data_IF_539714541651
#
_entry.id   IF_539714541651
#
_cell.length_a   1.000
_cell.length_b   1.000
_cell.length_c   1.000
_cell.angle_alpha   90.00
_cell.angle_beta   90.00
_cell.angle_gamma   90.00
#
_symmetry.space_group_name_H-M   'P 1'
#
loop_
_entity.id
_entity.type
_entity.pdbx_description
1 polymer ?
#
# COMPACT_ATOMS: atom_id res chain seq x y z
N UNK A 1 -6.43 -40.90 -4.64
CA UNK A 1 -5.55 -40.15 -4.79
C UNK A 1 -5.14 -39.65 -6.60
N UNK A 2 -5.62 -38.24 -7.50
CA UNK A 2 -4.57 -37.36 -6.97
C UNK A 2 -5.14 -35.71 -6.42
N UNK A 3 -4.88 -35.17 -5.43
CA UNK A 3 -4.89 -33.69 -4.95
C UNK A 3 -4.65 -33.05 -6.21
N UNK A 4 -6.06 -32.41 -6.73
CA UNK A 4 -5.94 -31.23 -7.03
C UNK A 4 -5.66 -30.22 -6.31
N UNK A 5 -4.69 -29.14 -6.02
CA UNK A 5 -4.36 -27.92 -5.53
C UNK A 5 -5.49 -27.20 -6.73
N UNK A 6 -6.53 -26.67 -6.04
CA UNK A 6 -6.93 -25.47 -7.02
C UNK A 6 -6.51 -24.12 -6.75
N UNK A 7 -5.86 -24.04 -7.51
CA UNK A 7 -5.09 -22.21 -7.69
C UNK A 7 -6.33 -21.81 -8.14
N UNK A 8 -7.78 -21.29 -7.09
CA UNK A 8 -8.53 -20.10 -7.36
C UNK A 8 -8.05 -18.88 -8.12
N UNK A 9 -7.82 -18.67 -9.14
CA UNK A 9 -7.56 -17.34 -9.78
C UNK A 9 -8.20 -16.46 -8.96
N UNK A 10 -7.38 -15.33 -8.87
CA UNK A 10 -8.15 -14.14 -7.46
C UNK A 10 -8.65 -13.50 -8.47
N UNK A 11 -8.95 -13.16 -9.57
CA UNK A 11 -9.24 -12.38 -10.70
C UNK A 11 -11.14 -12.98 -10.54
N UNK A 12 -11.43 -14.07 -10.33
CA UNK A 12 -12.50 -14.46 -9.87
C UNK A 12 -13.45 -13.63 -9.06
N UNK A 13 -12.37 -13.35 -7.91
CA UNK A 13 -13.07 -12.83 -6.58
C UNK A 13 -13.35 -11.57 -6.98
N UNK A 14 -14.73 -10.82 -6.70
CA UNK A 14 -15.01 -9.45 -6.71
C UNK A 14 -14.23 -8.21 -5.82
N UNK A 15 -13.32 -7.85 -6.45
CA UNK A 15 -12.54 -6.75 -5.89
C UNK A 15 -13.09 -5.99 -4.87
N UNK A 16 -14.71 -6.03 -4.69
CA UNK A 16 -15.13 -5.66 -3.68
C UNK A 16 -14.61 -6.43 -2.50
N UNK A 17 -14.85 -7.99 -3.11
CA UNK A 17 -14.52 -8.73 -1.74
C UNK A 17 -13.66 -8.17 -0.69
N UNK A 18 -12.21 -7.97 -1.38
CA UNK A 18 -10.88 -8.03 -1.28
C UNK A 18 -10.55 -6.62 0.17
N UNK A 19 -11.17 -5.10 -1.26
CA UNK A 19 -11.63 -4.35 -0.11
C UNK A 19 -12.12 -4.30 1.20
N UNK A 20 -13.59 -4.92 1.04
CA UNK A 20 -14.21 -5.66 2.50
C UNK A 20 -13.75 -6.13 3.23
N UNK A 21 -12.96 -7.48 2.67
CA UNK A 21 -12.28 -8.39 3.85
C UNK A 21 -10.97 -7.43 4.26
N UNK A 22 -10.19 -6.50 3.99
CA UNK A 22 -9.16 -6.01 4.15
C UNK A 22 -9.80 -4.47 4.88
N UNK A 23 -10.70 -4.42 4.64
CA UNK A 23 -11.33 -3.08 5.76
C UNK A 23 -11.78 -3.54 6.65
N UNK A 24 -12.61 -5.30 7.12
CA UNK A 24 -13.29 -5.86 7.69
C UNK A 24 -12.77 -6.45 8.66
N UNK A 25 -11.19 -6.36 7.97
CA UNK A 25 -9.89 -7.25 8.99
C UNK A 25 -9.32 -6.19 9.76
N UNK A 26 -9.15 -5.03 9.19
CA UNK A 26 -8.51 -3.84 9.80
C UNK A 26 -9.11 -3.34 10.90
N UNK A 27 -10.86 -3.19 10.44
CA UNK A 27 -11.80 -2.76 12.04
C UNK A 27 -11.97 -4.19 12.59
N UNK A 28 -11.91 -5.60 12.53
CA UNK A 28 -12.08 -6.35 13.21
C UNK A 28 -10.94 -6.36 14.44
N UNK A 29 -9.52 -6.08 13.48
CA UNK A 29 -8.24 -6.17 14.05
C UNK A 29 -8.62 -4.53 15.20
N UNK A 30 -8.79 -3.67 14.73
CA UNK A 30 -9.44 -2.61 15.78
C UNK A 30 -10.04 -2.75 17.24
N UNK A 31 -11.05 -3.35 16.47
CA UNK A 31 -11.83 -3.71 17.65
C UNK A 31 -11.49 -4.69 18.07
N UNK A 32 -10.92 -5.63 18.20
CA UNK A 32 -10.36 -7.00 18.26
C UNK A 32 -9.13 -6.11 19.73
N UNK A 33 -8.63 -5.34 18.88
CA UNK A 33 -7.57 -4.67 20.20
C UNK A 33 -7.61 -3.59 21.11
N UNK A 34 -8.95 -3.18 20.91
CA UNK A 34 -9.85 -1.83 21.78
C UNK A 34 -10.31 -2.79 22.93
N UNK A 35 -11.15 -4.14 22.32
CA UNK A 35 -12.14 -4.64 23.13
C UNK A 35 -10.78 -5.69 24.32
N UNK A 36 -10.06 -6.14 23.93
CA UNK A 36 -9.14 -7.07 24.53
C UNK A 36 -8.40 -6.04 25.42
N UNK A 37 -7.93 -5.01 25.54
CA UNK A 37 -7.32 -4.12 26.45
C UNK A 37 -8.19 -3.14 26.66
N UNK A 38 -8.64 -3.38 28.04
CA UNK A 38 -9.84 -2.59 28.79
C UNK A 38 -8.93 -0.80 28.93
N UNK A 39 -7.97 -0.74 29.30
CA UNK A 39 -7.10 0.52 29.29
C UNK A 39 -7.01 1.58 27.60
N UNK A 40 -7.81 0.67 26.94
CA UNK A 40 -7.63 0.75 25.29
C UNK A 40 -8.90 1.85 25.04
N UNK A 41 -10.02 1.21 25.91
CA UNK A 41 -12.11 1.73 25.58
C UNK A 41 -11.70 3.06 26.07
N UNK A 42 -11.27 3.84 27.35
CA UNK A 42 -10.53 4.73 28.00
C UNK A 42 -10.14 6.23 27.44
N UNK A 43 -9.26 5.66 26.28
CA UNK A 43 -8.53 6.37 25.99
C UNK A 43 -8.50 6.74 24.03
N UNK A 44 -9.55 6.38 23.45
CA UNK A 44 -9.69 6.05 22.71
C UNK A 44 -10.77 6.83 22.68
N UNK A 45 -11.40 8.26 21.67
CA UNK A 45 -12.89 8.63 21.69
C UNK A 45 -13.23 7.48 20.45
N UNK A 46 -13.70 6.92 20.89
CA UNK A 46 -14.41 5.39 19.92
C UNK A 46 -15.36 5.89 19.85
N UNK A 47 -16.45 6.65 20.32
CA UNK A 47 -17.20 7.75 19.58
C UNK A 47 -16.94 8.77 18.65
N UNK A 48 -15.77 9.38 18.13
CA UNK A 48 -15.29 10.15 17.42
C UNK A 48 -15.44 9.19 16.29
N UNK A 49 -14.02 8.15 15.84
CA UNK A 49 -14.56 6.85 14.67
C UNK A 49 -15.68 6.51 14.28
N UNK A 50 -16.85 6.04 15.25
CA UNK A 50 -17.44 5.53 15.01
C UNK A 50 -18.87 6.66 13.90
N UNK A 51 -18.65 7.61 15.03
CA UNK A 51 -19.33 8.99 14.15
C UNK A 51 -19.26 9.58 13.03
N UNK A 52 -17.69 9.35 12.58
CA UNK A 52 -17.18 9.69 11.12
C UNK A 52 -17.36 8.49 10.40
N UNK A 53 -17.16 7.46 10.98
CA UNK A 53 -18.10 6.31 9.89
C UNK A 53 -19.39 5.86 9.64
N UNK A 54 -20.18 6.28 10.95
CA UNK A 54 -21.20 6.52 10.55
C UNK A 54 -21.98 7.95 9.81
N UNK A 55 -21.36 8.86 9.50
CA UNK A 55 -21.35 9.72 8.89
C UNK A 55 -20.83 9.39 7.32
N UNK A 56 -20.03 8.57 7.40
CA UNK A 56 -19.72 8.47 5.88
C UNK A 56 -20.37 7.16 5.28
N UNK A 57 -21.07 6.98 5.65
CA UNK A 57 -21.89 5.79 5.93
C UNK A 57 -21.60 4.60 5.60
N UNK A 58 -20.27 4.04 6.49
CA UNK A 58 -19.81 3.08 6.76
C UNK A 58 -20.43 1.61 7.79
N UNK A 59 -21.39 2.62 8.70
CA UNK A 59 -21.98 1.44 10.03
C UNK A 59 -23.41 1.09 8.76
N UNK A 60 -23.50 1.41 8.32
CA UNK A 60 -24.65 0.46 6.85
C UNK A 60 -24.36 -0.96 6.68
N UNK A 61 -22.86 -1.08 6.88
CA UNK A 61 -22.35 -2.58 6.21
C UNK A 61 -22.20 -3.43 8.10
N UNK A 62 -22.31 -2.45 9.49
CA UNK A 62 -22.73 -3.15 10.28
C UNK A 62 -23.90 -4.08 10.83
N UNK A 63 -25.23 -3.73 10.18
CA UNK A 63 -26.39 -4.12 10.20
C UNK A 63 -26.35 -5.29 9.37
N UNK A 64 -25.64 -4.88 7.94
CA UNK A 64 -25.84 -6.46 7.06
C UNK A 64 -24.47 -7.67 7.59
N UNK A 65 -23.61 -7.50 8.90
CA UNK A 65 -22.82 -7.93 9.43
C UNK A 65 -23.50 -9.07 10.63
N UNK A 66 -24.72 -8.23 11.47
CA UNK A 66 -24.93 -8.47 12.24
C UNK A 66 -25.73 -9.85 12.38
N UNK A 67 -26.46 -9.55 10.84
CA UNK A 67 -27.48 -10.38 10.42
C UNK A 67 -27.42 -11.55 9.71
N UNK A 68 -25.84 -11.76 9.35
CA UNK A 68 -25.68 -13.12 8.35
C UNK A 68 -24.74 -13.68 9.31
N UNK A 69 -25.55 -15.12 9.71
CA UNK A 69 -24.54 -15.95 10.06
C UNK A 69 -23.54 -16.65 8.84
N UNK A 70 -22.33 -16.48 9.02
CA UNK A 70 -21.31 -17.27 7.98
C UNK A 70 -21.75 -18.30 7.77
N UNK A 71 -22.05 -18.96 7.85
CA UNK A 71 -22.92 -20.60 7.64
C UNK A 71 -23.60 -20.75 6.80
N UNK A 72 -24.47 -18.68 6.16
CA UNK A 72 -25.71 -19.29 5.26
C UNK A 72 -25.02 -19.00 4.00
N UNK A 73 -23.83 -18.41 3.67
CA UNK A 73 -22.96 -17.57 2.84
C UNK A 73 -21.98 -19.15 1.98
N UNK A 74 -21.88 -19.77 2.63
CA UNK A 74 -20.79 -20.89 2.61
C UNK A 74 -21.83 -21.86 1.72
N UNK A 75 -22.94 -22.14 2.17
CA UNK A 75 -23.93 -23.49 1.76
C UNK A 75 -24.46 -23.47 0.20
N UNK A 76 -24.53 -21.72 0.36
CA UNK A 76 -25.04 -21.30 -1.45
C UNK A 76 -24.15 -21.19 -2.02
N UNK A 77 -22.93 -21.04 -2.11
CA UNK A 77 -21.99 -21.17 -3.21
C UNK A 77 -21.58 -22.69 -3.93
N UNK A 78 -21.96 -23.78 -2.83
CA UNK A 78 -21.81 -24.78 -3.63
C UNK A 78 -22.75 -25.37 -4.74
N UNK A 79 -24.36 -24.81 -4.65
CA UNK A 79 -25.15 -24.65 -5.61
C UNK A 79 -25.73 -23.52 -5.99
N UNK A 80 -25.23 -23.36 -7.13
CA UNK A 80 -25.60 -22.55 -7.99
C UNK A 80 -26.13 -22.63 -9.66
N UNK A 81 -27.37 -23.35 -10.22
CA UNK A 81 -27.52 -23.25 -11.11
C UNK A 81 -27.73 -21.86 -11.95
N UNK A 82 -27.57 -21.39 -13.44
CA UNK A 82 -27.95 -20.08 -13.65
C UNK A 82 -29.46 -19.85 -13.73
N UNK A 83 -29.58 -18.98 -13.00
CA UNK A 83 -31.34 -17.92 -13.78
C UNK A 83 -31.15 -16.63 -12.62
N UNK A 84 -31.56 -15.38 -13.48
CA UNK A 84 -32.67 -14.59 -12.50
C UNK A 84 -32.84 -13.45 -12.10
N UNK A 85 -32.72 -12.10 -12.89
CA UNK A 85 -32.70 -10.76 -12.56
C UNK A 85 -33.70 -10.93 -10.90
N UNK A 86 -33.72 -10.27 -9.94
CA UNK A 86 -34.22 -9.47 -9.02
C UNK A 86 -34.33 -9.29 -7.67
N UNK A 87 -33.20 -9.05 -7.05
CA UNK A 87 -33.00 -8.51 -5.67
C UNK A 87 -33.14 -7.07 -5.02
N UNK A 88 -33.49 -6.84 -4.65
CA UNK A 88 -34.12 -5.52 -3.97
C UNK A 88 -33.28 -5.33 -3.33
N UNK A 89 -31.93 -4.38 -3.24
CA UNK A 89 -31.27 -3.86 -3.09
C UNK A 89 -31.15 -2.38 -1.72
N UNK A 90 -31.14 -2.57 -0.72
CA UNK A 90 -31.54 -1.51 0.14
C UNK A 90 -30.70 -0.69 -0.10
N UNK A 91 -31.37 1.11 1.12
CA UNK A 91 -31.10 1.86 0.55
C UNK A 91 -29.63 2.31 0.60
N UNK A 92 -28.76 2.11 1.37
CA UNK A 92 -27.49 1.64 1.95
C UNK A 92 -26.45 1.28 0.82
N UNK A 93 -27.08 0.10 0.21
CA UNK A 93 -26.49 -0.80 -0.64
C UNK A 93 -26.20 -0.42 -1.83
N UNK A 94 -27.59 0.51 -2.34
CA UNK A 94 -27.61 1.35 -3.42
C UNK A 94 -26.83 2.64 -3.29
N UNK A 95 -27.01 3.08 -2.18
CA UNK A 95 -26.03 4.30 -1.93
C UNK A 95 -24.64 4.08 -2.38
N UNK A 96 -24.18 2.49 -1.65
CA UNK A 96 -22.98 2.15 -1.82
C UNK A 96 -22.47 2.13 -3.06
N UNK A 97 -23.66 1.34 -3.77
CA UNK A 97 -23.21 0.82 -5.23
C UNK A 97 -23.09 1.52 -6.36
N UNK A 98 -24.31 2.97 -6.18
CA UNK A 98 -24.60 3.91 -7.28
C UNK A 98 -23.55 5.25 -7.26
N UNK A 99 -23.45 5.33 -5.86
CA UNK A 99 -22.15 6.94 -5.38
C UNK A 99 -20.96 6.12 -5.37
N UNK A 100 -20.56 5.49 -4.05
CA UNK A 100 -19.50 5.17 -3.40
C UNK A 100 -18.44 4.44 -4.56
N UNK A 101 -18.80 3.20 -5.35
CA UNK A 101 -18.23 2.35 -6.68
C UNK A 101 -19.02 2.39 -7.41
N UNK A 102 -19.60 3.82 -8.26
CA UNK A 102 -19.56 3.56 -9.69
C UNK A 102 -17.92 3.94 -9.96
N UNK A 103 -17.87 3.38 -10.93
CA UNK A 103 -16.38 3.50 -11.57
C UNK A 103 -15.76 5.17 -11.52
N UNK A 104 -16.61 6.28 -12.09
CA UNK A 104 -15.70 7.40 -12.42
C UNK A 104 -15.26 7.85 -10.83
N UNK A 105 -16.01 7.43 -9.39
CA UNK A 105 -15.50 8.00 -8.52
C UNK A 105 -14.80 7.22 -7.53
N UNK A 106 -13.79 5.65 -8.26
CA UNK A 106 -13.73 5.07 -7.24
C UNK A 106 -11.87 5.70 -7.12
N UNK A 107 -11.65 6.36 -8.51
CA UNK A 107 -10.06 7.36 -8.02
C UNK A 107 -9.85 8.09 -6.69
N UNK A 108 -11.65 8.85 -6.34
CA UNK A 108 -11.47 9.72 -5.44
C UNK A 108 -11.77 9.11 -3.79
N UNK A 109 -12.38 8.12 -4.33
CA UNK A 109 -12.99 7.49 -3.17
C UNK A 109 -11.45 6.37 -2.31
N UNK A 110 -11.23 6.09 -3.05
CA UNK A 110 -9.73 5.46 -2.29
C UNK A 110 -8.28 6.31 -1.99
N UNK A 111 -8.24 7.60 -3.01
CA UNK A 111 -7.27 8.45 -2.34
C UNK A 111 -7.57 8.71 -0.56
N UNK A 112 -9.10 9.06 -0.13
CA UNK A 112 -9.70 9.42 0.88
C UNK A 112 -9.63 8.45 1.53
N UNK A 113 -10.03 7.27 1.38
CA UNK A 113 -9.47 6.02 2.03
C UNK A 113 -7.91 5.44 2.23
N UNK A 114 -7.13 6.17 1.70
CA UNK A 114 -5.68 6.23 1.73
C UNK A 114 -5.02 7.38 2.88
N UNK A 115 -5.63 8.35 3.17
CA UNK A 115 -5.58 9.29 3.89
C UNK A 115 -6.24 8.92 5.55
N UNK A 116 -7.08 8.67 5.12
CA UNK A 116 -7.90 8.17 6.73
C UNK A 116 -7.10 6.81 7.54
N UNK A 117 -6.77 5.84 6.49
CA UNK A 117 -6.37 5.03 6.56
C UNK A 117 -4.72 5.17 7.74
N UNK A 118 -4.00 6.37 6.85
CA UNK A 118 -2.72 6.62 7.18
C UNK A 118 -2.74 7.24 8.49
N UNK A 119 -4.01 7.87 8.87
CA UNK A 119 -4.39 8.68 10.23
C UNK A 119 -4.80 7.31 11.17
N UNK A 120 -5.41 6.11 10.87
CA UNK A 120 -5.87 5.29 11.85
C UNK A 120 -4.80 4.44 11.99
N UNK A 121 -3.61 4.57 10.59
CA UNK A 121 -2.26 3.71 11.41
C UNK A 121 -1.46 4.10 12.20
N UNK A 122 -1.18 5.38 12.01
CA UNK A 122 -0.78 6.49 13.15
C UNK A 122 -1.21 6.15 14.85
N UNK A 123 -2.48 6.60 14.66
CA UNK A 123 -3.25 6.37 16.26
C UNK A 123 -2.70 5.00 16.62
N UNK A 124 -2.71 3.66 15.63
CA UNK A 124 -2.84 2.43 16.43
C UNK A 124 -1.20 2.36 16.79
N UNK A 125 -0.44 2.73 15.58
CA UNK A 125 1.27 2.39 15.68
C UNK A 125 1.21 2.86 16.87
N UNK A 126 1.02 4.55 17.99
CA UNK A 126 0.99 5.43 18.34
C UNK A 126 0.56 4.37 20.02
N UNK A 127 -0.82 3.78 20.04
CA UNK A 127 -1.17 2.86 20.53
C UNK A 127 -0.38 1.54 21.04
N UNK A 128 -0.78 1.14 20.32
CA UNK A 128 0.57 -0.18 20.22
C UNK A 128 2.06 -0.20 20.79
N UNK A 129 2.85 1.22 20.33
CA UNK A 129 3.81 1.26 20.49
C UNK A 129 4.35 1.80 22.42
N UNK A 130 3.02 2.71 22.87
CA UNK A 130 2.52 3.17 24.19
C UNK A 130 2.82 1.66 25.14
N UNK A 131 1.91 1.12 24.77
CA UNK A 131 1.66 -0.26 25.21
C UNK A 131 2.66 -1.44 25.63
N UNK A 132 3.30 -1.65 24.29
CA UNK A 132 4.31 -2.85 24.22
C UNK A 132 5.39 -2.69 24.26
N UNK A 133 5.95 -1.21 24.15
CA UNK A 133 7.22 -0.64 23.71
C UNK A 133 7.86 -0.20 25.30
N UNK A 134 8.30 -0.75 25.48
CA UNK A 134 9.18 0.13 26.96
C UNK A 134 9.75 1.34 26.21
N UNK A 135 10.48 1.10 25.43
CA UNK A 135 11.32 2.60 24.98
C UNK A 135 10.81 3.25 24.39
N UNK A 136 9.45 3.13 23.70
CA UNK A 136 8.64 4.39 23.14
C UNK A 136 8.40 5.83 23.93
N UNK A 137 8.25 5.26 25.20
CA UNK A 137 7.26 6.62 26.03
C UNK A 137 8.57 7.21 27.05
N UNK A 138 9.77 6.63 26.52
CA UNK A 138 10.91 7.54 27.05
C UNK A 138 11.92 8.64 25.46
N UNK A 139 10.76 8.33 24.41
CA UNK A 139 11.45 9.03 23.40
C UNK A 139 10.82 10.16 23.07
N UNK A 140 11.43 11.50 22.82
CA UNK A 140 11.08 12.76 22.41
C UNK A 140 9.93 12.85 21.20
N UNK A 141 9.43 13.75 21.82
CA UNK A 141 8.03 14.55 20.70
C UNK A 141 8.19 13.79 19.47
N UNK A 142 9.38 14.70 18.60
CA UNK A 142 9.56 14.45 17.55
C UNK A 142 10.09 12.54 17.20
N UNK A 143 10.61 12.08 17.79
CA UNK A 143 10.98 10.28 17.43
C UNK A 143 9.68 9.95 17.57
N UNK A 144 9.03 9.98 19.00
CA UNK A 144 7.83 9.35 18.62
C UNK A 144 6.80 9.95 17.52
N UNK A 145 6.66 11.04 17.19
CA UNK A 145 5.94 11.59 15.14
C UNK A 145 6.69 10.82 14.31
N UNK A 146 8.12 9.97 14.39
CA UNK A 146 8.81 10.13 13.42
C UNK A 146 8.31 8.15 13.77
N UNK A 147 8.57 7.59 14.69
CA UNK A 147 8.25 6.02 15.30
C UNK A 147 6.69 5.86 14.60
N UNK A 148 5.71 6.77 14.77
CA UNK A 148 4.47 6.29 13.80
C UNK A 148 4.01 6.73 12.80
N UNK A 149 5.42 7.38 12.54
CA UNK A 149 4.94 7.58 10.46
C UNK A 149 5.77 6.63 10.28
N UNK A 150 6.81 6.03 10.55
CA UNK A 150 7.53 4.71 9.76
C UNK A 150 6.16 3.42 10.34
N UNK A 151 5.59 3.50 10.94
CA UNK A 151 4.04 2.74 11.13
C UNK A 151 3.34 2.73 9.66
N UNK A 152 2.91 4.15 9.44
CA UNK A 152 2.05 4.23 8.45
C UNK A 152 3.03 3.71 6.98
N UNK A 153 4.18 4.34 6.98
CA UNK A 153 4.87 3.82 5.89
C UNK A 153 5.40 2.44 5.32
N UNK A 154 5.46 1.99 6.54
CA UNK A 154 5.86 0.17 6.85
C UNK A 154 4.33 -0.61 6.08
N UNK A 155 2.87 -0.03 6.33
CA UNK A 155 1.69 -1.05 6.48
C UNK A 155 1.83 -0.59 4.38
N UNK A 156 1.72 0.75 4.54
CA UNK A 156 1.52 1.29 3.09
C UNK A 156 2.70 0.32 2.20
N UNK A 157 3.79 0.47 2.27
CA UNK A 157 4.62 -0.23 1.28
C UNK A 157 4.57 -1.96 1.16
N UNK A 158 3.73 -2.26 2.49
CA UNK A 158 3.22 -3.92 2.45
C UNK A 158 2.45 -3.90 1.21
N UNK A 159 1.41 -3.35 1.43
CA UNK A 159 0.46 -3.48 0.97
C UNK A 159 0.54 -3.32 -0.84
N UNK A 160 1.08 -2.38 -0.78
CA UNK A 160 1.30 -1.60 -2.71
C UNK A 160 2.55 -2.68 -3.12
N UNK A 161 3.17 -3.34 -2.22
CA UNK A 161 4.44 -4.15 -2.76
C UNK A 161 3.69 -5.39 -3.50
N UNK A 162 2.87 -6.17 -2.31
CA UNK A 162 1.80 -7.25 -2.60
C UNK A 162 1.09 -6.79 -3.92
N UNK A 163 0.49 -6.25 -3.70
CA UNK A 163 -0.98 -5.68 -4.65
C UNK A 163 0.17 -5.07 -6.02
N UNK A 164 1.20 -4.71 -6.24
CA UNK A 164 1.75 -4.68 -7.58
C UNK A 164 2.71 -5.99 -8.40
N UNK A 165 3.22 -6.26 -7.13
CA UNK A 165 3.97 -7.80 -8.00
C UNK A 165 2.60 -8.56 -8.08
N UNK A 166 1.57 -8.66 -7.50
CA UNK A 166 0.20 -9.25 -7.88
C UNK A 166 0.00 -9.16 -9.61
N UNK A 167 -0.39 -7.65 -9.64
CA UNK A 167 -0.55 -7.34 -11.28
C UNK A 167 0.58 -7.19 -11.88
N UNK A 168 1.87 -7.28 -11.79
CA UNK A 168 3.02 -7.01 -12.45
C UNK A 168 3.70 -8.76 -12.98
N UNK A 169 3.38 -9.91 -12.43
CA UNK A 169 3.87 -10.75 -12.34
C UNK A 169 2.72 -12.28 -12.31
N UNK A 170 1.56 -11.59 -11.69
CA UNK A 170 0.37 -12.88 -11.82
C UNK A 170 -0.99 -12.65 -12.20
N UNK A 171 -0.71 -11.33 -12.51
CA UNK A 171 -3.00 -11.00 -13.12
C UNK A 171 -2.21 -10.91 -14.46
N UNK A 172 -3.38 -11.59 -15.07
CA UNK A 172 -3.90 -11.26 -16.89
C UNK A 172 -4.13 -10.21 -17.24
N UNK A 173 -4.44 -8.72 -16.28
CA UNK A 173 -4.11 -7.61 -17.05
C UNK A 173 -2.78 -7.13 -17.53
N UNK A 174 -1.60 -7.48 -17.28
CA UNK A 174 -0.40 -6.74 -18.33
C UNK A 174 0.47 -8.16 -18.97
N UNK A 175 -0.74 -9.23 -19.22
CA UNK A 175 -0.37 -10.38 -19.48
C UNK A 175 0.04 -10.43 -21.38
N UNK A 176 0.94 -10.78 -22.22
CA UNK A 176 0.85 -10.45 -23.61
C UNK A 176 -0.06 -11.23 -24.34
N UNK A 177 -0.54 -12.48 -24.07
CA UNK A 177 -1.80 -13.38 -24.16
C UNK A 177 -2.97 -12.91 -24.49
N UNK A 178 -3.78 -12.18 -23.82
CA UNK A 178 -4.84 -12.20 -24.17
C UNK A 178 -5.73 -10.19 -24.52
N UNK A 179 -4.72 -9.77 -24.88
CA UNK A 179 -5.59 -8.66 -24.91
C UNK A 179 -5.33 -7.63 -26.28
N UNK A 180 -6.67 -7.09 -27.36
CA UNK A 180 -6.20 -6.22 -28.20
C UNK A 180 -5.63 -4.87 -28.10
N UNK A 181 -5.80 -4.70 -26.32
CA UNK A 181 -5.38 -3.00 -25.97
C UNK A 181 -3.79 -2.98 -25.68
N UNK A 182 -3.65 -1.52 -26.21
CA UNK A 182 -1.91 -1.82 -25.70
C UNK A 182 -1.68 -1.75 -24.36
N UNK A 183 -0.60 -2.02 -23.90
CA UNK A 183 -0.09 -2.32 -22.37
C UNK A 183 -0.06 -1.34 -21.56
N UNK A 184 -0.05 0.13 -22.20
CA UNK A 184 0.44 1.38 -21.67
C UNK A 184 -0.77 1.94 -21.64
N UNK A 185 -2.58 1.32 -21.70
CA UNK A 185 -3.41 1.94 -21.58
C UNK A 185 -4.62 0.81 -20.65
N UNK A 186 -3.79 -0.35 -20.30
CA UNK A 186 -4.44 -1.63 -19.93
C UNK A 186 -4.69 -0.82 -17.85
N UNK A 187 -5.90 -0.68 -17.66
CA UNK A 187 -6.07 -0.75 -16.47
C UNK A 187 -7.70 -1.28 -15.86
N UNK A 188 -7.20 -1.39 -14.73
CA UNK A 188 -8.90 -1.81 -13.99
C UNK A 188 -9.44 -1.33 -12.62
N UNK A 189 -10.57 -1.74 -12.35
CA UNK A 189 -11.40 -0.68 -11.06
C UNK A 189 -10.10 -1.10 -9.89
N UNK A 190 -9.85 -1.85 -9.70
CA UNK A 190 -8.85 -2.76 -8.59
C UNK A 190 -7.54 -2.03 -8.42
N UNK A 191 -6.97 -1.91 -9.90
CA UNK A 191 -5.44 -1.76 -9.75
C UNK A 191 -5.35 0.26 -10.05
N UNK A 192 -6.53 0.87 -10.30
CA UNK A 192 -6.92 1.98 -9.89
C UNK A 192 -7.17 2.21 -8.66
N UNK A 193 -8.06 1.36 -7.70
CA UNK A 193 -8.02 1.50 -6.77
C UNK A 193 -6.97 1.43 -5.36
N UNK A 194 -5.68 0.69 -5.85
CA UNK A 194 -4.52 0.46 -5.30
C UNK A 194 -3.65 1.45 -5.50
N UNK A 195 -3.78 2.01 -6.50
CA UNK A 195 -2.91 3.45 -6.97
C UNK A 195 -3.45 4.82 -6.02
N UNK A 196 -5.17 4.54 -5.88
CA UNK A 196 -5.40 5.56 -5.60
C UNK A 196 -5.28 6.21 -4.17
N UNK A 197 -5.34 4.66 -2.93
CA UNK A 197 -4.53 4.61 -1.90
C UNK A 197 -3.09 4.79 -1.66
N UNK A 198 -2.57 4.59 -2.06
CA UNK A 198 -1.04 4.75 -2.75
C UNK A 198 -1.25 6.66 -2.36
N UNK A 199 -1.67 7.39 -3.44
CA UNK A 199 -2.00 8.52 -3.80
C UNK A 199 -2.04 9.49 -2.60
N UNK A 200 -3.27 8.65 -1.76
CA UNK A 200 -3.98 8.96 -0.54
C UNK A 200 -2.26 8.96 0.97
N UNK A 201 -1.74 7.91 0.87
CA UNK A 201 -0.40 7.66 1.74
C UNK A 201 0.37 8.80 0.77
N UNK A 202 1.07 8.77 -0.10
CA UNK A 202 2.27 9.48 -0.79
C UNK A 202 2.01 11.16 -0.01
N UNK A 203 0.42 12.05 -0.75
CA UNK A 203 -0.11 12.75 0.27
C UNK A 203 0.01 13.51 1.66
N UNK A 204 -0.15 12.55 2.57
CA UNK A 204 -0.37 12.23 3.53
C UNK A 204 1.14 12.35 4.33
N UNK A 205 1.78 11.31 3.69
CA UNK A 205 3.76 11.57 4.38
C UNK A 205 4.10 12.64 3.77
N UNK A 206 4.55 13.24 2.45
CA UNK A 206 4.84 14.32 2.23
C UNK A 206 4.44 15.77 2.96
N UNK A 207 2.78 15.61 3.45
CA UNK A 207 2.23 16.70 4.28
C UNK A 207 2.76 16.84 5.69
N UNK A 208 3.38 15.55 6.01
CA UNK A 208 4.23 15.76 7.37
C UNK A 208 5.52 15.86 7.50
N UNK A 209 6.47 15.18 5.92
CA UNK A 209 7.68 15.61 5.89
C UNK A 209 8.13 17.15 5.81
N UNK A 210 6.84 17.67 5.01
CA UNK A 210 6.63 19.19 5.08
C UNK A 210 6.85 19.93 5.99
N UNK A 211 5.69 19.42 6.84
CA UNK A 211 5.17 20.07 8.43
C UNK A 211 6.93 20.10 9.12
N UNK A 212 6.95 18.68 9.82
CA UNK A 212 8.21 18.25 10.41
C UNK A 212 9.74 18.70 9.63
N UNK A 213 9.48 19.40 8.53
CA UNK A 213 11.27 20.01 7.80
C UNK A 213 11.86 20.02 8.62
N UNK A 214 13.69 20.06 8.95
CA UNK A 214 14.03 19.08 8.64
C UNK A 214 13.94 17.53 9.21
N UNK A 215 13.25 17.39 10.13
CA UNK A 215 13.43 16.51 11.29
C UNK A 215 12.71 14.67 10.94
N UNK A 216 11.81 14.42 10.01
CA UNK A 216 11.43 13.44 9.44
C UNK A 216 11.92 13.19 8.21
N UNK A 217 12.83 14.14 7.15
CA UNK A 217 13.58 13.70 5.94
C UNK A 217 14.09 14.83 5.58
N UNK A 218 15.20 15.00 4.73
CA UNK A 218 15.91 15.27 3.97
C UNK A 218 15.53 15.79 2.65
N UNK A 219 15.91 16.85 2.11
CA UNK A 219 15.53 17.09 0.24
C UNK A 219 14.99 16.05 -0.39
N UNK A 220 16.38 14.34 -0.26
CA UNK A 220 15.63 14.01 -1.07
C UNK A 220 14.20 12.77 -1.00
N UNK A 221 14.05 13.12 0.37
CA UNK A 221 12.32 12.64 0.69
C UNK A 221 11.15 13.23 -0.49
N UNK A 222 11.24 14.66 0.18
CA UNK A 222 10.35 16.00 -0.49
C UNK A 222 10.39 15.05 -2.12
N UNK A 223 11.71 15.29 -2.57
CA UNK A 223 11.54 15.16 -4.14
C UNK A 223 11.28 13.60 -4.44
N UNK A 224 11.67 12.64 -4.04
CA UNK A 224 10.83 11.28 -3.85
C UNK A 224 9.45 11.38 -4.01
N UNK A 225 8.92 11.35 -2.76
CA UNK A 225 7.32 11.70 -2.63
C UNK A 225 6.65 12.35 -3.14
N UNK A 226 7.07 13.58 -3.65
CA UNK A 226 6.49 14.68 -4.77
C UNK A 226 6.70 13.67 -6.14
N UNK A 227 7.83 13.32 -6.26
CA UNK A 227 7.96 12.61 -8.11
C UNK A 227 6.83 11.33 -7.85
N UNK A 228 7.26 10.95 -7.44
CA UNK A 228 5.95 9.14 -6.60
C UNK A 228 4.67 9.71 -7.02
N UNK A 229 4.06 11.06 -5.91
CA UNK A 229 2.71 11.34 -6.12
C UNK A 229 2.24 11.70 -7.17
N UNK A 230 3.22 12.61 -8.10
CA UNK A 230 2.98 13.30 -8.84
C UNK A 230 2.55 11.73 -9.87
N UNK A 231 2.73 10.93 -10.46
CA UNK A 231 3.28 9.78 -11.47
C UNK A 231 1.95 9.28 -10.96
N UNK A 232 1.90 8.53 -9.99
CA UNK A 232 0.99 7.25 -9.09
C UNK A 232 -0.30 8.49 -9.04
N UNK A 233 -0.61 9.50 -9.42
CA UNK A 233 -1.90 10.27 -9.28
C UNK A 233 -1.89 9.97 -10.79
N UNK A 234 -1.21 10.54 -11.60
CA UNK A 234 -1.12 10.43 -13.23
C UNK A 234 -2.18 9.07 -13.62
N UNK A 235 -1.26 7.73 -13.22
CA UNK A 235 -1.74 6.84 -13.61
C UNK A 235 -2.98 6.43 -13.32
N UNK A 236 -3.75 6.71 -12.31
CA UNK A 236 -4.39 6.81 -11.29
C UNK A 236 -5.92 7.32 -12.38
N UNK A 237 -5.40 8.59 -12.36
CA UNK A 237 -6.52 9.06 -13.24
C UNK A 237 -6.66 9.06 -14.35
N UNK A 238 -5.42 8.82 -14.93
CA UNK A 238 -5.72 8.51 -16.76
C UNK A 238 -5.96 6.94 -16.88
N UNK A 239 -5.83 5.90 -15.80
CA UNK A 239 -5.35 4.73 -16.38
C UNK A 239 -4.56 4.67 -17.32
N UNK A 240 -3.40 5.43 -17.66
CA UNK A 240 -2.40 4.95 -18.58
C UNK A 240 -0.54 4.53 -17.75
N UNK A 241 -0.12 3.95 -18.20
CA UNK A 241 1.17 3.56 -17.60
C UNK A 241 1.16 2.90 -16.04
N UNK A 242 -0.09 1.98 -15.65
CA UNK A 242 -0.25 1.69 -14.68
C UNK A 242 0.90 0.59 -14.30
N UNK A 243 1.02 -0.11 -15.36
CA UNK A 243 1.98 -1.42 -15.36
C UNK A 243 3.53 -0.85 -15.34
N UNK A 244 4.19 0.32 -15.39
CA UNK A 244 5.07 0.99 -15.27
C UNK A 244 5.16 1.44 -13.86
N UNK A 245 4.27 2.06 -13.42
CA UNK A 245 4.10 2.63 -11.97
C UNK A 245 4.30 1.58 -10.76
N UNK A 246 3.23 0.48 -10.72
CA UNK A 246 3.61 -1.02 -10.44
C UNK A 246 4.75 -1.53 -10.18
N UNK A 247 5.51 -1.28 -11.41
CA UNK A 247 6.62 -1.79 -11.41
C UNK A 247 8.12 -1.19 -10.44
N UNK A 248 7.37 0.12 -10.75
CA UNK A 248 8.32 1.38 -9.76
C UNK A 248 8.02 0.84 -8.02
N UNK A 249 6.65 0.93 -7.56
CA UNK A 249 6.10 0.97 -6.92
C UNK A 249 6.50 -0.37 -5.93
N UNK A 250 6.85 -1.41 -6.49
CA UNK A 250 7.61 -2.89 -5.70
C UNK A 250 9.09 -2.65 -5.36
N UNK A 251 9.60 -1.28 -5.67
CA UNK A 251 10.62 -0.67 -4.74
C UNK A 251 10.26 -0.54 -3.27
N UNK A 252 9.21 -0.07 -3.36
CA UNK A 252 8.37 -0.01 -1.76
C UNK A 252 8.51 -1.54 -0.85
N UNK A 253 9.03 -2.19 -1.59
CA UNK A 253 9.36 -3.38 -0.55
C UNK A 253 10.90 -3.42 0.26
N UNK A 254 11.74 -2.37 -0.16
CA UNK A 254 12.54 -2.18 0.87
C UNK A 254 12.50 -1.17 1.96
N UNK A 255 11.03 -0.91 2.03
CA UNK A 255 10.71 0.39 3.17
C UNK A 255 10.64 -0.09 4.68
N UNK A 256 10.00 -1.37 4.62
CA UNK A 256 9.60 -2.08 5.69
C UNK A 256 10.86 -2.36 6.78
N UNK A 257 12.14 -2.42 5.53
CA UNK A 257 13.48 -3.00 6.26
C UNK A 257 14.00 -1.67 6.56
N UNK A 258 14.06 -0.73 6.15
CA UNK A 258 15.05 0.56 5.91
C UNK A 258 13.92 0.96 7.37
N UNK A 259 12.36 0.80 7.49
CA UNK A 259 11.98 1.46 9.25
C UNK A 259 12.35 0.45 9.83
N UNK A 260 12.76 -0.64 9.84
CA UNK A 260 13.16 -1.72 11.11
C UNK A 260 14.30 -1.51 11.60
N UNK A 261 15.09 -1.30 10.62
CA UNK A 261 16.25 -0.77 10.72
C UNK A 261 16.66 0.68 11.39
N UNK A 262 16.03 1.58 11.29
CA UNK A 262 15.47 3.05 12.74
C UNK A 262 14.92 2.37 13.90
N UNK A 263 14.09 1.35 13.66
CA UNK A 263 13.84 1.32 15.11
C UNK A 263 14.52 0.23 15.98
N UNK A 264 15.59 -0.76 15.24
CA UNK A 264 16.39 -1.22 16.02
C UNK A 264 17.83 -0.13 16.55
N UNK A 265 17.75 0.93 15.81
CA UNK A 265 18.49 2.33 16.36
C UNK A 265 18.22 2.55 17.33
N UNK A 266 17.07 3.19 17.05
CA UNK A 266 16.58 3.77 17.92
C UNK A 266 16.24 3.34 19.45
N UNK A 267 16.02 2.05 19.46
CA UNK A 267 16.29 1.46 20.54
C UNK A 267 17.44 1.42 21.28
N UNK A 268 18.57 1.68 20.69
CA UNK A 268 19.78 1.51 21.06
C UNK A 268 20.47 -0.20 20.57
N UNK A 269 19.71 -0.57 19.25
CA UNK A 269 19.94 -2.05 19.33
C UNK A 269 21.15 -2.33 17.86
N UNK A 270 21.86 -1.39 17.84
CA UNK A 270 22.65 -1.02 16.90
C UNK A 270 23.98 -2.04 16.13
N UNK A 271 24.38 -2.66 17.61
CA UNK A 271 25.39 -3.79 17.91
C UNK A 271 24.60 -5.21 18.26
N UNK A 272 23.44 -5.21 17.93
CA UNK A 272 22.43 -6.53 17.53
C UNK A 272 23.10 -7.21 16.00
N UNK A 273 22.66 -8.42 16.56
CA UNK A 273 22.89 -9.43 15.38
C UNK A 273 21.68 -9.08 14.57
N UNK A 274 20.69 -8.95 15.13
CA UNK A 274 19.45 -7.93 14.19
C UNK A 274 19.52 -7.45 13.41
N UNK A 275 20.42 -6.14 13.85
CA UNK A 275 20.58 -4.54 13.00
C UNK A 275 21.52 -5.41 11.86
N UNK A 276 22.24 -6.53 12.34
CA UNK A 276 22.99 -7.14 10.75
C UNK A 276 22.77 -7.79 10.27
N UNK A 277 21.56 -8.31 10.62
CA UNK A 277 20.98 -9.33 9.45
C UNK A 277 19.57 -8.38 8.91
N UNK A 278 19.45 -7.79 9.32
CA UNK A 278 18.73 -6.52 8.29
C UNK A 278 19.52 -5.50 7.36
N UNK A 279 20.65 -5.66 8.18
CA UNK A 279 21.19 -4.52 6.97
C UNK A 279 22.18 -5.59 5.60
N UNK A 280 22.35 -6.91 5.89
CA UNK A 280 22.28 -7.63 5.08
C UNK A 280 21.20 -7.75 4.00
N UNK A 281 19.86 -8.42 4.82
CA UNK A 281 18.60 -8.19 4.04
C UNK A 281 18.36 -6.75 3.26
N UNK A 282 18.65 -5.43 3.92
CA UNK A 282 18.58 -4.17 2.88
C UNK A 282 19.65 -4.34 1.94
N UNK A 283 20.18 -4.84 1.69
CA UNK A 283 21.71 -5.11 0.85
C UNK A 283 20.81 -5.70 -0.03
N UNK A 284 20.41 -6.91 -0.46
CA UNK A 284 19.72 -7.69 -1.26
C UNK A 284 18.60 -7.44 -1.82
N UNK A 285 17.52 -6.97 -0.98
CA UNK A 285 16.24 -6.12 -1.59
C UNK A 285 16.37 -5.27 -2.10
N UNK A 286 17.75 -3.95 -2.10
CA UNK A 286 17.65 -2.76 -2.54
C UNK A 286 18.24 -3.52 -4.36
N UNK A 287 19.04 -4.35 -3.99
CA UNK A 287 19.99 -4.66 -5.20
C UNK A 287 18.51 -5.01 -6.28
N UNK A 288 17.72 -6.25 -6.01
CA UNK A 288 16.58 -6.64 -6.67
C UNK A 288 15.87 -5.80 -6.81
N UNK A 289 15.15 -5.44 -6.05
CA UNK A 289 14.09 -4.15 -6.54
C UNK A 289 14.09 -2.66 -6.65
N UNK A 290 15.41 -2.21 -6.11
CA UNK A 290 15.74 -0.46 -7.06
C UNK A 290 16.76 -0.88 -7.92
N UNK A 291 17.64 -1.52 -8.25
CA UNK A 291 18.80 -1.84 -8.92
C UNK A 291 18.14 -2.79 -10.36
N UNK A 292 17.60 -4.02 -9.86
CA UNK A 292 17.63 -5.14 -11.13
C UNK A 292 16.64 -5.16 -11.47
N UNK A 293 15.56 -4.55 -11.08
CA UNK A 293 14.00 -4.06 -11.43
C UNK A 293 13.88 -2.92 -12.60
N UNK A 294 14.77 -2.18 -11.98
CA UNK A 294 14.67 -0.44 -12.61
C UNK A 294 15.33 -0.61 -13.86
N UNK A 295 16.64 -1.87 -14.15
CA UNK A 295 17.15 -1.77 -15.26
C UNK A 295 16.06 -2.46 -16.64
N UNK A 296 15.25 -3.61 -15.84
CA UNK A 296 14.38 -4.41 -16.23
C UNK A 296 13.49 -3.55 -16.53
N UNK A 297 12.65 -2.79 -15.99
CA UNK A 297 11.69 -2.08 -16.33
C UNK A 297 12.31 -1.00 -17.72
N UNK A 298 13.45 -0.21 -17.36
CA UNK A 298 13.29 0.44 -18.35
C UNK A 298 14.01 -0.28 -20.14
N UNK A 299 13.80 -1.84 -19.69
CA UNK A 299 14.06 -2.34 -20.97
C UNK A 299 12.69 -2.80 -21.50
N UNK A 300 11.83 -2.90 -20.76
CA UNK A 300 10.44 -3.08 -20.92
C UNK A 300 9.99 -1.91 -21.63
N UNK A 301 10.29 -0.76 -21.04
CA UNK A 301 9.62 0.44 -21.86
C UNK A 301 10.34 0.47 -22.98
N UNK A 302 12.03 0.40 -23.38
CA UNK A 302 12.91 0.23 -24.62
C UNK A 302 11.69 -0.58 -25.82
N UNK A 303 11.42 -1.82 -25.19
CA UNK A 303 10.88 -3.13 -25.99
C UNK A 303 9.37 -2.27 -26.70
N UNK A 304 8.47 -1.23 -25.81
CA UNK A 304 7.01 -1.05 -25.77
C UNK A 304 7.46 0.69 -26.29
N UNK A 305 8.29 0.77 -26.98
CA UNK A 305 8.32 2.62 -26.99
C UNK A 305 7.71 2.88 -27.84
N UNK A 306 6.61 2.57 -28.53
CA UNK A 306 5.54 2.86 -29.47
C UNK A 306 4.36 2.79 -29.28
N UNK A 307 4.25 2.33 -28.05
CA UNK A 307 2.85 2.48 -26.74
C UNK A 307 3.08 2.91 -25.94
N UNK A 308 4.49 3.56 -25.52
CA UNK A 308 4.34 4.94 -24.81
C UNK A 308 4.22 5.83 -25.54
N UNK A 309 5.35 6.36 -26.63
CA UNK A 309 4.62 7.41 -27.70
C UNK A 309 3.49 7.71 -28.07
N UNK A 310 2.12 6.73 -27.78
CA UNK A 310 1.15 7.24 -27.63
C UNK A 310 -0.02 7.37 -26.80
N UNK A 311 0.97 7.63 -25.57
CA UNK A 311 0.10 8.14 -24.39
C UNK A 311 0.03 9.37 -24.52
N UNK A 312 -0.70 10.28 -23.21
CA UNK A 312 -0.38 11.74 -23.67
C UNK A 312 0.82 12.21 -23.44
N UNK A 313 0.87 13.54 -23.95
CA UNK A 313 2.37 14.14 -23.61
C UNK A 313 3.30 13.91 -22.05
N UNK A 314 2.12 13.96 -21.10
CA UNK A 314 2.00 13.82 -19.57
C UNK A 314 2.36 12.80 -19.35
N UNK A 315 1.88 11.27 -19.63
CA UNK A 315 2.56 9.95 -19.35
C UNK A 315 3.90 9.22 -20.49
N UNK A 316 4.00 10.11 -21.28
CA UNK A 316 5.24 9.60 -22.23
C UNK A 316 6.35 10.82 -21.13
N UNK A 317 6.06 11.98 -20.65
CA UNK A 317 7.17 12.73 -19.77
C UNK A 317 7.72 11.37 -18.32
N UNK A 318 6.45 11.30 -17.77
CA UNK A 318 6.69 10.60 -16.35
C UNK A 318 7.07 9.21 -16.22
N UNK A 319 6.83 8.50 -17.49
CA UNK A 319 7.43 6.90 -17.76
C UNK A 319 8.61 6.87 -17.69
N UNK A 320 9.20 8.15 -18.49
CA UNK A 320 10.57 8.25 -18.72
C UNK A 320 11.62 8.83 -17.71
N UNK A 321 10.72 10.30 -17.48
CA UNK A 321 11.37 11.04 -16.24
C UNK A 321 11.87 10.53 -14.81
N UNK A 322 10.53 10.16 -14.35
CA UNK A 322 10.48 9.57 -12.79
C UNK A 322 11.22 8.43 -12.85
N UNK A 323 11.11 7.25 -13.15
CA UNK A 323 11.92 6.49 -13.22
C UNK A 323 12.94 6.76 -13.23
N UNK A 324 13.85 7.47 -14.38
CA UNK A 324 15.13 7.95 -14.11
C UNK A 324 15.60 8.89 -13.32
N UNK A 325 14.88 9.31 -12.59
CA UNK A 325 15.16 10.26 -11.54
C UNK A 325 15.31 9.38 -9.96
N UNK A 326 14.13 8.61 -9.84
CA UNK A 326 14.59 7.23 -8.85
C UNK A 326 15.59 6.47 -8.89
N UNK A 327 15.64 5.96 -10.03
CA UNK A 327 17.00 5.49 -10.54
C UNK A 327 18.66 5.96 -10.10
N UNK A 328 18.40 7.05 -10.53
CA UNK A 328 19.39 7.80 -9.76
C UNK A 328 19.47 7.91 -8.20
N UNK A 329 18.63 8.07 -8.01
CA UNK A 329 18.80 8.42 -6.18
C UNK A 329 18.86 6.92 -5.52
N UNK A 330 18.25 5.72 -5.87
CA UNK A 330 18.57 4.16 -5.84
C UNK A 330 19.84 3.75 -6.72
N UNK A 331 20.84 4.80 -7.12
CA UNK A 331 21.85 4.40 -7.09
C UNK A 331 22.60 5.18 -5.85
N UNK A 332 22.73 6.29 -5.81
CA UNK A 332 23.34 6.79 -4.53
C UNK A 332 22.91 6.25 -3.10
N UNK A 333 22.02 6.08 -3.00
CA UNK A 333 21.75 5.23 -1.89
C UNK A 333 21.75 3.94 -1.88
N UNK A 334 21.79 2.81 -2.46
CA UNK A 334 23.20 1.51 -3.02
C UNK A 334 24.46 1.97 -2.55
N UNK A 335 24.86 3.37 -2.83
CA UNK A 335 26.17 3.45 -2.63
C UNK A 335 26.53 3.82 -0.86
N UNK A 336 25.66 4.25 -0.55
CA UNK A 336 25.49 3.98 1.03
C UNK A 336 25.09 3.02 1.60
N UNK A 337 24.40 1.97 1.54
CA UNK A 337 24.02 0.70 1.55
C UNK A 337 25.41 -0.17 1.46
N UNK A 338 26.16 -0.31 0.68
CA UNK A 338 27.39 -0.68 0.53
C UNK A 338 28.73 -0.49 1.36
N UNK A 339 29.11 0.96 1.29
CA UNK A 339 29.71 1.53 2.87
C UNK A 339 29.15 1.42 3.88
N UNK A 340 27.93 1.55 4.45
CA UNK A 340 27.51 0.80 5.36
C UNK A 340 28.15 -0.67 6.13
N UNK A 341 27.75 -1.46 5.02
CA UNK A 341 27.77 -2.91 4.85
C UNK A 341 29.79 -3.31 5.08
N UNK A 342 30.34 -2.62 4.43
CA UNK A 342 31.54 -2.70 4.08
C UNK A 342 32.09 -2.62 5.55
N UNK A 343 31.78 -1.51 6.03
CA UNK A 343 32.08 -0.45 7.55
C UNK A 343 31.97 -1.49 8.79
N UNK A 344 30.44 -2.80 8.39
CA UNK A 344 30.03 -3.58 9.56
C UNK A 344 31.06 -4.64 9.49
N UNK A 345 31.05 -5.21 8.22
CA UNK A 345 32.04 -6.29 8.31
C UNK A 345 33.73 -6.14 8.78
N UNK A 346 34.09 -5.05 8.26
CA UNK A 346 35.74 -4.60 8.55
C UNK A 346 35.97 -4.35 10.31
N UNK A 347 34.93 -4.39 10.76
CA UNK A 347 34.77 -4.22 12.49
C UNK A 347 34.84 -5.67 13.21
N UNK A 348 33.94 -6.59 12.44
CA UNK A 348 34.19 -8.03 13.07
C UNK A 348 35.45 -8.88 12.45
N UNK A 349 35.91 -8.55 11.62
CA UNK A 349 37.71 -8.62 11.15
C UNK A 349 38.00 -8.06 12.11
#
# INVERSE_FOLDING_TARGET
MPRFIMIVSMERYNPWSIMYITMCAILLIYHSIVTAVPSLKQKLNVIWFYSVAKKLGLLALQQVSASVHVSWIWRKLEHYPVLGKNEICGPAEVLVKNYILADPFVPYTSVLGGVLTCKLVYDLTQLISAVYFRGYNGLTKIQRTEWNNRGISTLHAIFISITSLYFVFWSDLFSDHHSAELITFRNSPLSTFALGVSVGYFISDLGMICWLYPSLGGVEYIVHHSLSAIAVSYSMLTGEGQLYTFMVLISEVTTPEINMRWYLDIVGLKRSNAYLINGIVIFFAWLVARILLFVYMFYHVYLHHDQVMQMHTCGFILVYGVPSALATMNLMWFGKILKGLKKTLAKKQ
#
